data_IF_763893154922
#
_entry.id   IF_763893154922
#
_cell.length_a   1.000
_cell.length_b   1.000
_cell.length_c   1.000
_cell.angle_alpha   90.00
_cell.angle_beta   90.00
_cell.angle_gamma   90.00
#
_symmetry.space_group_name_H-M   'P 1'
#
loop_
_entity.id
_entity.type
_entity.pdbx_description
1 polymer ?
#
# COMPACT_ATOMS: atom_id res chain seq x y z
N UNK A 1 -4.35 -0.82 15.44
CA UNK A 1 -5.32 -1.52 14.79
C UNK A 1 -5.90 -0.36 13.81
N UNK A 2 -5.52 -0.55 12.25
CA UNK A 2 -5.80 0.02 11.00
C UNK A 2 -6.44 -1.37 9.93
N UNK A 3 -6.36 -2.67 10.52
CA UNK A 3 -6.51 -3.60 9.66
C UNK A 3 -7.81 -3.98 9.05
N UNK A 4 -8.96 -3.74 9.60
CA UNK A 4 -10.55 -3.70 9.55
C UNK A 4 -10.98 -3.05 8.28
N UNK A 5 -10.72 -1.37 8.27
CA UNK A 5 -10.87 -0.23 7.15
C UNK A 5 -10.16 -0.94 5.81
N UNK A 6 -8.73 -1.66 6.16
CA UNK A 6 -8.08 -1.78 5.03
C UNK A 6 -8.75 -2.97 3.64
N UNK A 7 -9.44 -3.93 4.87
CA UNK A 7 -9.63 -5.21 4.46
C UNK A 7 -11.18 -4.17 3.66
N UNK A 8 -11.99 -3.44 4.03
CA UNK A 8 -13.31 -3.27 3.23
C UNK A 8 -13.09 -2.66 2.52
N UNK A 9 -12.09 -1.93 2.14
CA UNK A 9 -11.08 -1.13 0.80
C UNK A 9 -10.42 -1.79 0.04
N UNK A 10 -10.04 -3.00 0.99
CA UNK A 10 -8.66 -3.85 0.22
C UNK A 10 -8.87 -4.02 -1.47
N UNK A 11 -10.09 -4.29 -2.22
CA UNK A 11 -10.48 -4.57 -3.12
C UNK A 11 -10.17 -3.48 -4.30
N UNK A 12 -10.58 -1.84 -3.48
CA UNK A 12 -9.91 -1.05 -4.23
C UNK A 12 -8.64 -1.10 -4.57
N UNK A 13 -7.81 -0.82 -3.36
CA UNK A 13 -6.73 -1.32 -2.79
C UNK A 13 -5.78 -1.48 -4.35
N UNK A 14 -5.93 -3.14 -4.02
CA UNK A 14 -5.86 -4.20 -5.22
C UNK A 14 -5.92 -3.97 -6.41
N UNK A 15 -6.93 -3.27 -6.73
CA UNK A 15 -6.89 -2.62 -8.28
C UNK A 15 -6.03 -1.89 -8.38
N UNK A 16 -5.66 -0.23 -7.40
CA UNK A 16 -4.79 0.19 -7.98
C UNK A 16 -3.44 0.06 -8.02
N UNK A 17 -2.98 -0.77 -6.72
CA UNK A 17 -1.63 -1.51 -6.71
C UNK A 17 -1.26 -2.23 -7.74
N UNK A 18 -2.21 -3.16 -8.43
CA UNK A 18 -2.23 -3.76 -9.65
C UNK A 18 -1.83 -2.87 -11.08
N UNK A 19 -2.18 -1.72 -10.68
CA UNK A 19 -2.19 -0.95 -12.16
C UNK A 19 -0.75 0.05 -11.55
N UNK A 20 -0.45 0.39 -10.54
CA UNK A 20 0.93 0.85 -10.37
C UNK A 20 2.29 -0.15 -10.83
N UNK A 21 1.95 -1.70 -10.08
CA UNK A 21 2.68 -3.04 -9.92
C UNK A 21 2.30 -3.73 -10.86
N UNK A 22 2.24 -3.67 -12.43
CA UNK A 22 1.76 -4.65 -13.43
C UNK A 22 2.39 -6.11 -13.55
N UNK A 23 3.78 -6.01 -12.84
CA UNK A 23 4.48 -7.41 -13.04
C UNK A 23 4.52 -8.24 -11.07
N UNK A 24 3.31 -7.89 -10.52
CA UNK A 24 2.48 -8.62 -9.37
C UNK A 24 1.20 -9.07 -10.03
N UNK A 25 1.05 -10.32 -9.68
CA UNK A 25 0.01 -10.85 -10.34
C UNK A 25 -1.11 -10.61 -9.04
N UNK A 26 -2.56 -10.63 -9.87
CA UNK A 26 -3.76 -10.37 -8.51
C UNK A 26 -3.88 -11.53 -7.66
N UNK A 27 -3.47 -12.81 -7.84
CA UNK A 27 -3.07 -13.74 -6.50
C UNK A 27 -2.27 -13.63 -5.56
N UNK A 28 -0.66 -12.20 -5.94
CA UNK A 28 -0.09 -12.20 -4.82
C UNK A 28 -0.56 -11.25 -3.99
N UNK A 29 -1.73 -10.12 -4.33
CA UNK A 29 -1.97 -9.30 -3.73
C UNK A 29 -3.48 -9.93 -3.07
N UNK A 30 -3.71 -10.72 -3.74
CA UNK A 30 -4.78 -11.12 -2.35
C UNK A 30 -4.54 -11.89 -1.06
N UNK A 31 -3.15 -12.54 -1.57
CA UNK A 31 -2.51 -13.16 -0.37
C UNK A 31 -2.18 -12.58 0.85
N UNK A 32 -1.62 -11.11 0.43
CA UNK A 32 -0.97 -10.50 1.21
C UNK A 32 -2.46 -9.82 2.20
N UNK A 33 -3.33 -9.79 1.38
CA UNK A 33 -5.04 -9.63 2.72
C UNK A 33 -4.72 -7.63 2.64
N UNK A 34 -4.18 -6.75 1.82
CA UNK A 34 -4.09 -5.85 2.86
C UNK A 34 -3.17 -5.45 3.87
N UNK A 35 -2.37 -6.57 3.55
CA UNK A 35 -1.13 -6.28 4.87
C UNK A 35 -0.01 -5.25 4.51
N UNK A 36 0.52 -4.11 5.05
CA UNK A 36 1.54 -3.15 4.34
C UNK A 36 2.79 -3.90 4.48
N UNK A 37 2.90 -4.72 4.96
CA UNK A 37 4.55 -5.74 5.69
C UNK A 37 4.48 -6.71 4.14
N UNK A 38 3.35 -7.20 3.76
CA UNK A 38 3.16 -8.11 3.66
C UNK A 38 3.53 -8.09 1.42
N UNK A 39 2.71 -7.08 1.48
CA UNK A 39 2.82 -6.00 0.06
C UNK A 39 4.36 -5.51 -0.11
N UNK A 40 4.89 -4.75 0.92
CA UNK A 40 6.36 -4.09 0.51
C UNK A 40 7.19 -5.80 -0.15
N UNK A 41 6.65 -6.52 0.78
CA UNK A 41 7.61 -8.16 1.01
C UNK A 41 7.53 -8.73 -0.61
N UNK A 42 6.30 -8.48 -1.23
CA UNK A 42 6.47 -8.83 -2.63
C UNK A 42 6.56 -7.66 -3.65
N UNK A 43 6.84 -6.47 -3.39
CA UNK A 43 7.49 -5.61 -3.98
C UNK A 43 8.75 -5.58 -4.17
N UNK A 44 9.83 -6.04 -2.64
CA UNK A 44 11.15 -6.15 -2.48
C UNK A 44 11.42 -7.68 -3.49
N UNK A 45 11.06 -8.52 -3.47
CA UNK A 45 10.85 -9.95 -4.46
C UNK A 45 10.91 -9.58 -5.40
N UNK A 46 9.93 -8.65 -6.01
CA UNK A 46 9.40 -8.83 -7.63
C UNK A 46 10.33 -8.24 -8.39
N UNK A 47 10.44 -6.94 -7.75
CA UNK A 47 11.30 -5.46 -8.49
C UNK A 47 12.62 -5.44 -7.77
N UNK A 48 12.97 -6.11 -6.57
CA UNK A 48 14.19 -5.40 -5.76
C UNK A 48 14.40 -4.19 -5.06
N UNK A 49 12.89 -4.24 -4.84
CA UNK A 49 13.10 -2.55 -4.17
C UNK A 49 13.78 -2.93 -2.95
N UNK A 50 14.17 -1.93 -2.34
CA UNK A 50 14.69 -1.60 -0.70
C UNK A 50 13.81 -2.31 0.28
N UNK A 51 13.52 -1.96 0.85
CA UNK A 51 12.37 -2.46 2.08
C UNK A 51 12.00 -0.93 2.38
N UNK A 52 12.98 -0.09 2.85
CA UNK A 52 12.34 1.56 3.05
C UNK A 52 11.29 1.90 2.30
N UNK A 53 11.69 1.95 0.51
CA UNK A 53 11.15 2.26 -0.58
C UNK A 53 9.72 1.86 -0.72
N UNK A 54 9.98 0.79 -0.64
CA UNK A 54 8.93 -0.77 -0.73
C UNK A 54 8.29 -0.30 0.04
N UNK A 55 8.33 -0.09 1.49
CA UNK A 55 7.02 0.27 3.30
C UNK A 55 6.80 1.96 2.59
N UNK A 56 7.18 2.77 1.83
CA UNK A 56 6.86 4.25 1.70
C UNK A 56 5.79 4.02 0.57
N UNK A 57 6.20 3.47 -0.46
CA UNK A 57 4.99 3.26 -1.46
C UNK A 57 3.86 2.68 -1.12
N UNK A 58 3.85 2.00 -0.71
CA UNK A 58 2.60 1.21 0.33
C UNK A 58 1.95 1.81 0.83
N UNK A 59 2.70 2.28 1.74
CA UNK A 59 2.20 3.23 3.05
C UNK A 59 1.30 4.34 2.27
N UNK A 60 2.27 4.99 1.26
CA UNK A 60 1.09 6.09 0.62
C UNK A 60 0.05 5.58 -0.10
N UNK A 61 0.30 4.96 -0.60
CA UNK A 61 -1.12 4.20 -1.38
C UNK A 61 -2.33 4.18 -0.46
N UNK A 62 -1.82 3.36 0.79
CA UNK A 62 -3.01 2.95 1.76
C UNK A 62 -3.25 4.31 2.55
N UNK A 63 -2.17 5.07 2.39
CA UNK A 63 -2.68 6.75 3.13
C UNK A 63 -3.66 7.26 2.29
N UNK A 64 -3.71 7.04 1.04
CA UNK A 64 -4.34 7.69 0.14
C UNK A 64 -6.73 7.05 0.62
N UNK A 65 -6.18 5.85 1.07
CA UNK A 65 -8.08 5.17 1.22
C UNK A 65 -7.85 5.37 3.26
N UNK A 66 -7.07 5.63 3.46
CA UNK A 66 -6.91 5.71 5.07
C UNK A 66 -6.95 6.96 5.03
N UNK A 67 -6.80 8.21 5.09
CA UNK A 67 -7.23 9.55 4.50
C UNK A 67 -8.47 10.37 4.49
N UNK A 68 -9.15 9.32 4.27
CA UNK A 68 -10.57 9.59 3.78
C UNK A 68 -10.92 9.81 5.07
N UNK A 69 -10.76 9.55 6.06
CA UNK A 69 -11.16 9.50 7.67
C UNK A 69 -10.31 10.75 8.04
N UNK A 70 -9.31 11.60 7.74
CA UNK A 70 -8.31 12.37 8.10
C UNK A 70 -8.39 13.90 6.94
N UNK A 71 -8.85 14.80 6.83
CA UNK A 71 -9.03 15.48 6.45
C UNK A 71 -8.23 16.46 7.74
N UNK A 72 -7.71 16.38 8.71
CA UNK A 72 -7.47 16.93 9.65
C UNK A 72 -5.74 17.15 9.96
N UNK A 73 -4.95 15.80 9.80
CA UNK A 73 -3.88 15.39 10.32
C UNK A 73 -2.75 14.95 9.66
N UNK A 74 -1.55 16.27 9.27
CA UNK A 74 -0.40 15.47 8.61
C UNK A 74 -0.35 16.09 7.55
N UNK A 75 0.13 16.89 6.78
CA UNK A 75 0.88 17.58 5.90
C UNK A 75 2.58 17.29 5.84
N UNK A 76 3.27 16.29 5.57
CA UNK A 76 4.17 16.25 5.73
C UNK A 76 4.61 17.48 5.06
N UNK A 77 5.88 18.43 5.29
CA UNK A 77 6.58 19.08 4.63
C UNK A 77 7.63 18.44 3.69
N UNK A 78 7.70 18.44 2.17
CA UNK A 78 8.22 18.61 1.81
C UNK A 78 9.39 19.48 1.50
N UNK A 79 11.13 18.76 2.66
CA UNK A 79 12.13 19.62 2.46
C UNK A 79 12.54 19.74 0.85
N UNK A 80 12.33 21.73 0.93
CA UNK A 80 13.03 22.16 -0.66
C UNK A 80 14.61 22.16 -0.57
#
# INVERSE_FOLDING_TARGET
>A
MNNDFIQGKWKEIKGDLRKAWGNVTDDEWEKTKGDATAIAGVLQQKYGMAKEEASQKVSAVMDKYLSSTREDLDKPERPH
#
